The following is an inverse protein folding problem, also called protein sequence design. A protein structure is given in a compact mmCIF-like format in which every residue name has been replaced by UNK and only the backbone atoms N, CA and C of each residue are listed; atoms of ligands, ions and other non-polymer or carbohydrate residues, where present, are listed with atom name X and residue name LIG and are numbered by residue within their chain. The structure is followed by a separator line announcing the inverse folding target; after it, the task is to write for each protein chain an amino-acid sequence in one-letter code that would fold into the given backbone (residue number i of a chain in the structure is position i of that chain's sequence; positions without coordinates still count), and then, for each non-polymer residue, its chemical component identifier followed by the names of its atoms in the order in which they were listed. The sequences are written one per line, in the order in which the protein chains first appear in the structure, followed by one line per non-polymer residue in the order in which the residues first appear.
data_IF_522665359883
#
_entry.id   IF_522665359883
#
_cell.length_a   1.000
_cell.length_b   1.000
_cell.length_c   1.000
_cell.angle_alpha   90.00
_cell.angle_beta   90.00
_cell.angle_gamma   90.00
#
_symmetry.space_group_name_H-M   'P 1'
#
loop_
_entity.id
_entity.type
_entity.pdbx_description
1 polymer ?
#
# COMPACT_ATOMS: atom_id res chain seq x y z
N UNK A 1 23.15 5.40 12.11
CA UNK A 1 23.49 6.15 13.59
C UNK A 1 22.63 7.45 13.08
N UNK A 2 21.17 7.60 14.13
CA UNK A 2 20.74 8.99 13.80
C UNK A 2 21.88 10.29 14.56
N UNK A 3 21.77 11.43 13.67
CA UNK A 3 22.60 12.49 14.22
C UNK A 3 21.10 13.48 14.08
N UNK A 4 21.23 14.28 15.11
CA UNK A 4 20.21 15.30 15.63
C UNK A 4 21.01 16.75 15.91
N UNK A 5 20.35 17.16 14.48
CA UNK A 5 21.56 18.93 14.77
C UNK A 5 20.19 20.45 14.34
N UNK A 6 20.15 21.29 15.11
CA UNK A 6 19.34 22.68 14.85
C UNK A 6 20.15 22.86 13.80
N UNK A 7 18.97 23.82 13.04
CA UNK A 7 18.60 24.66 12.01
C UNK A 7 20.07 25.50 11.67
N UNK A 8 20.41 26.17 12.21
CA UNK A 8 21.15 27.12 12.70
C UNK A 8 22.57 26.38 12.29
N UNK A 9 23.28 25.51 12.71
CA UNK A 9 24.12 23.91 12.73
C UNK A 9 24.21 23.66 11.43
N UNK A 10 23.14 23.00 11.05
CA UNK A 10 22.37 22.31 9.72
C UNK A 10 22.73 23.80 8.30
N UNK A 11 22.55 24.46 8.36
CA UNK A 11 22.55 25.71 7.17
C UNK A 11 24.47 26.05 7.30
N UNK A 12 24.99 25.87 8.22
CA UNK A 12 26.69 26.22 8.77
C UNK A 12 27.18 24.70 8.10
N UNK A 13 27.04 23.87 7.79
CA UNK A 13 27.95 22.42 8.13
C UNK A 13 26.56 21.93 6.97
N UNK A 14 26.01 22.61 6.04
CA UNK A 14 25.07 21.87 5.34
C UNK A 14 25.75 20.23 4.82
N UNK A 15 27.10 20.90 4.22
CA UNK A 15 28.47 19.81 2.66
C UNK A 15 28.53 18.19 4.00
N UNK A 16 29.15 18.45 5.19
CA UNK A 16 29.65 17.34 5.66
C UNK A 16 28.48 16.79 6.18
N UNK A 17 27.32 17.09 6.91
CA UNK A 17 26.10 16.53 6.84
C UNK A 17 25.43 15.66 5.55
N UNK A 18 25.33 16.11 4.83
CA UNK A 18 24.97 15.46 3.47
C UNK A 18 26.37 14.36 3.08
N UNK A 19 27.61 14.27 3.47
CA UNK A 19 28.14 13.61 3.13
C UNK A 19 28.43 12.49 4.21
N UNK A 20 27.90 12.71 5.74
CA UNK A 20 27.11 12.03 6.70
C UNK A 20 26.26 11.02 6.02
N UNK A 21 24.84 11.41 5.16
CA UNK A 21 23.75 10.79 4.57
C UNK A 21 24.42 9.89 3.39
N UNK A 22 25.41 10.65 2.85
CA UNK A 22 26.23 9.42 1.55
C UNK A 22 26.52 8.34 2.18
N UNK A 23 26.93 8.27 3.78
CA UNK A 23 27.96 7.36 4.18
C UNK A 23 26.83 5.96 4.85
N UNK A 24 25.19 6.50 4.94
CA UNK A 24 23.50 6.08 4.94
C UNK A 24 23.35 6.03 6.27
N UNK A 25 24.17 7.51 6.96
CA UNK A 25 23.51 8.06 8.25
C UNK A 25 22.46 8.90 7.86
N UNK A 26 21.36 8.79 9.25
CA UNK A 26 20.23 9.81 9.03
C UNK A 26 20.49 11.32 9.84
N UNK A 27 20.08 11.89 9.27
CA UNK A 27 20.19 13.26 10.03
C UNK A 27 18.88 14.47 10.31
N UNK A 28 18.51 14.42 11.54
CA UNK A 28 17.28 15.07 11.57
C UNK A 28 17.82 16.64 12.14
N UNK A 29 17.21 17.20 11.37
CA UNK A 29 17.39 18.65 11.36
C UNK A 29 15.89 18.89 12.31
N UNK A 30 16.70 19.87 13.29
CA UNK A 30 15.48 20.47 14.49
C UNK A 30 15.06 21.87 14.26
N UNK A 31 14.30 22.94 14.90
CA UNK A 31 14.30 24.03 15.09
C UNK A 31 13.56 24.76 15.81
N UNK A 32 14.79 24.94 16.71
CA UNK A 32 14.12 25.59 18.08
C UNK A 32 14.18 24.15 19.22
N UNK A 33 15.21 23.49 18.79
CA UNK A 33 15.01 21.75 19.41
C UNK A 33 13.99 21.01 18.75
N UNK A 34 12.96 21.61 18.12
CA UNK A 34 11.54 20.83 17.72
C UNK A 34 12.07 19.92 16.35
N UNK A 35 12.00 18.35 16.26
CA UNK A 35 12.40 17.81 14.30
C UNK A 35 11.49 18.60 13.63
N UNK A 36 11.60 19.03 12.70
CA UNK A 36 11.13 19.55 11.56
C UNK A 36 11.67 19.03 10.04
N UNK A 37 12.61 18.65 9.30
CA UNK A 37 13.28 17.82 8.41
C UNK A 37 14.27 16.37 8.75
N UNK A 38 13.93 15.87 7.95
CA UNK A 38 15.38 14.52 7.56
C UNK A 38 15.68 14.95 6.65
N UNK A 39 17.10 14.87 6.57
CA UNK A 39 18.18 14.19 5.31
C UNK A 39 18.15 12.94 5.55
N UNK A 40 17.58 12.59 4.03
CA UNK A 40 18.13 11.11 3.56
C UNK A 40 18.49 10.86 2.35
N UNK A 41 19.64 10.36 1.58
CA UNK A 41 19.72 10.27 0.59
C UNK A 41 18.69 9.51 -0.35
N UNK A 42 18.84 10.12 -1.54
CA UNK A 42 18.29 10.14 -2.66
C UNK A 42 18.45 9.01 -2.90
N UNK A 43 18.07 7.47 -3.01
CA UNK A 43 18.30 6.53 -3.79
C UNK A 43 17.54 7.03 -5.47
N UNK A 44 18.61 6.33 -6.24
CA UNK A 44 18.29 6.98 -7.49
C UNK A 44 16.82 5.52 -7.90
N UNK A 45 15.98 6.09 -8.43
CA UNK A 45 15.34 5.46 -9.06
C UNK A 45 15.98 4.00 -9.67
N UNK A 46 15.23 2.95 -9.04
CA UNK A 46 16.01 1.48 -9.19
C UNK A 46 15.61 1.61 -10.99
N UNK A 47 16.30 1.89 -11.59
CA UNK A 47 16.28 1.79 -12.95
C UNK A 47 16.15 0.56 -13.86
N UNK A 48 16.46 -0.75 -13.09
CA UNK A 48 16.35 -1.37 -13.60
C UNK A 48 14.73 -2.36 -14.19
N UNK A 49 15.11 -2.48 -15.13
CA UNK A 49 13.73 -2.42 -15.97
C UNK A 49 12.54 -3.20 -14.99
N UNK A 50 11.74 -3.55 -14.72
CA UNK A 50 11.22 -4.50 -13.22
C UNK A 50 10.73 -5.81 -14.48
N UNK A 51 12.18 -6.89 -14.34
CA UNK A 51 11.75 -8.47 -14.48
C UNK A 51 10.28 -8.72 -14.38
N UNK A 52 9.93 -8.72 -15.86
CA UNK A 52 8.61 -9.66 -15.39
C UNK A 52 8.91 -11.15 -15.64
N UNK A 53 8.04 -12.01 -14.67
CA UNK A 53 7.55 -13.92 -14.82
C UNK A 53 9.26 -14.07 -13.63
N UNK A 54 9.08 -12.75 -12.69
CA UNK A 54 9.85 -13.25 -11.57
C UNK A 54 9.14 -14.55 -10.54
N UNK A 55 7.55 -15.05 -10.96
CA UNK A 55 7.29 -16.05 -10.28
C UNK A 55 7.90 -16.75 -10.69
N UNK A 56 7.56 -18.24 -9.50
CA UNK A 56 8.04 -19.49 -9.44
C UNK A 56 7.74 -20.01 -10.78
N UNK A 57 9.07 -20.50 -11.28
CA UNK A 57 9.01 -21.52 -12.55
C UNK A 57 9.47 -22.27 -12.91
N UNK A 58 9.57 -23.16 -11.26
CA UNK A 58 9.56 -24.33 -11.10
C UNK A 58 8.38 -25.50 -11.31
N UNK A 59 8.79 -26.67 -11.95
CA UNK A 59 7.67 -27.50 -12.78
C UNK A 59 6.93 -28.00 -11.48
N UNK A 60 5.58 -27.70 -11.95
CA UNK A 60 4.49 -27.90 -10.82
C UNK A 60 4.06 -26.84 -9.83
N UNK A 61 4.50 -25.90 -10.05
CA UNK A 61 3.94 -24.70 -9.49
C UNK A 61 2.38 -23.98 -10.05
N UNK A 62 1.51 -25.17 -9.77
CA UNK A 62 0.30 -25.09 -9.93
C UNK A 62 -0.52 -23.80 -8.96
N UNK A 63 -1.46 -22.62 -10.24
CA UNK A 63 -1.94 -21.32 -8.84
C UNK A 63 -3.56 -22.45 -9.04
N UNK A 64 -3.97 -22.62 -7.44
CA UNK A 64 -4.83 -22.86 -7.16
C UNK A 64 -6.05 -22.09 -8.01
N UNK A 65 -7.52 -22.96 -8.24
CA UNK A 65 -8.44 -22.06 -9.04
C UNK A 65 -9.11 -21.33 -7.74
N UNK A 66 -8.85 -21.29 -6.43
CA UNK A 66 -9.15 -20.20 -5.84
C UNK A 66 -8.75 -18.72 -5.81
N UNK A 67 -7.64 -18.68 -6.48
CA UNK A 67 -6.92 -17.47 -7.03
C UNK A 67 -8.08 -16.49 -7.79
N UNK A 68 -8.31 -17.08 -9.03
CA UNK A 68 -9.46 -16.77 -9.38
C UNK A 68 -10.78 -16.32 -9.03
N UNK A 69 -11.28 -16.88 -7.63
CA UNK A 69 -12.15 -16.39 -7.42
C UNK A 69 -11.74 -14.90 -6.33
N UNK A 70 -13.54 -14.49 -6.34
CA UNK A 70 -13.70 -12.74 -5.91
C UNK A 70 -12.58 -13.22 -4.17
N UNK A 71 -11.71 -11.93 -3.90
CA UNK A 71 -11.30 -11.32 -2.79
C UNK A 71 -12.69 -11.60 -1.82
N UNK A 72 -12.10 -12.26 -0.47
CA UNK A 72 -13.02 -12.33 0.83
C UNK A 72 -13.57 -10.91 1.02
N UNK A 73 -14.69 -10.91 1.18
CA UNK A 73 -15.32 -9.15 1.59
C UNK A 73 -14.25 -8.51 2.42
N UNK A 74 -14.21 -9.35 3.90
CA UNK A 74 -13.80 -8.60 5.04
C UNK A 74 -11.83 -7.51 4.16
N UNK A 75 -11.39 -8.54 3.37
CA UNK A 75 -10.23 -8.33 2.81
C UNK A 75 -10.28 -7.40 1.76
N UNK A 76 -11.82 -7.92 0.80
CA UNK A 76 -11.88 -6.49 -0.40
C UNK A 76 -11.94 -5.31 0.18
N UNK A 77 -12.73 -4.85 0.90
CA UNK A 77 -12.93 -3.61 2.12
C UNK A 77 -11.69 -2.95 2.61
N UNK A 78 -10.79 -3.84 3.16
CA UNK A 78 -9.48 -2.98 3.01
C UNK A 78 -9.00 -2.58 2.33
N UNK A 79 -9.11 -2.98 0.88
CA UNK A 79 -8.57 -2.29 -0.66
C UNK A 79 -9.25 -1.55 -1.61
N UNK A 80 -10.66 -1.22 -0.02
CA UNK A 80 -11.89 -0.07 -0.67
C UNK A 80 -12.55 -0.54 -1.77
N UNK A 81 -13.13 -1.94 -1.69
CA UNK A 81 -14.28 -2.20 -2.63
C UNK A 81 -15.31 -1.82 -2.07
N UNK A 82 -16.42 -2.07 -2.85
CA UNK A 82 -17.83 -1.71 -2.34
C UNK A 82 -18.20 -3.10 -1.64
N UNK A 83 -19.10 -3.24 -0.49
CA UNK A 83 -18.98 -4.59 0.18
C UNK A 83 -20.50 -4.94 -1.16
N UNK A 84 -20.46 -6.46 -1.67
CA UNK A 84 -21.38 -6.66 -2.02
C UNK A 84 -22.85 -6.58 -1.60
N UNK A 85 -23.99 -5.96 -1.70
CA UNK A 85 -25.00 -5.63 -1.39
C UNK A 85 -25.68 -7.44 -0.70
N UNK A 86 -26.55 -7.93 -0.20
CA UNK A 86 -26.73 -9.19 0.13
C UNK A 86 -28.26 -9.01 -0.67
N UNK A 87 -28.05 -9.40 -1.89
CA UNK A 87 -29.51 -9.54 -2.04
C UNK A 87 -30.58 -10.90 -1.51
N UNK A 88 -30.88 -10.86 -0.55
CA UNK A 88 -31.73 -11.51 0.62
C UNK A 88 -32.98 -11.51 0.04
N UNK A 89 -32.95 -12.75 -0.44
CA UNK A 89 -34.47 -13.44 -0.25
C UNK A 89 -36.23 -12.80 -0.43
N UNK A 90 -35.92 -12.61 -2.04
CA UNK A 90 -37.44 -12.84 -2.43
C UNK A 90 -38.25 -14.04 -2.94
N UNK A 91 -38.13 -14.87 -2.66
CA UNK A 91 -39.14 -16.04 -3.24
C UNK A 91 -39.88 -15.86 -2.23
N UNK A 92 -41.03 -15.65 -1.57
CA UNK A 92 -42.36 -16.31 -1.73
C UNK A 92 -42.99 -15.08 -1.36
N UNK A 93 -43.78 -14.93 -2.40
CA UNK A 93 -45.37 -15.12 -2.62
C UNK A 93 -45.95 -15.32 -3.50
N UNK A 94 -46.72 -16.53 -3.70
CA UNK A 94 -47.13 -16.72 -4.81
C UNK A 94 -48.44 -16.13 -5.53
N UNK A 95 -48.47 -16.23 -6.61
CA UNK A 95 -49.42 -15.37 -7.21
C UNK A 95 -50.82 -15.84 -6.97
N UNK A 96 -51.85 -15.88 -5.72
CA UNK A 96 -53.16 -16.14 -5.71
C UNK A 96 -53.88 -16.16 -7.26
N UNK A 97 -54.55 -16.88 -7.60
CA UNK A 97 -55.27 -16.10 -8.98
C UNK A 97 -56.49 -15.79 -8.46
N UNK A 98 -57.47 -14.96 -8.94
CA UNK A 98 -58.90 -14.64 -8.87
C UNK A 98 -59.36 -14.74 -10.38
N UNK A 99 -59.66 -16.11 -10.43
CA UNK A 99 -60.62 -16.74 -11.51
C UNK A 99 -61.93 -15.66 -11.20
N UNK A 100 -62.27 -15.09 -12.01
CA UNK A 100 -64.09 -14.90 -12.46
C UNK A 100 -63.96 -14.67 -13.84
N UNK A 101 -64.55 -15.04 -14.82
CA UNK A 101 -65.66 -15.63 -15.10
C UNK A 101 -66.30 -14.49 -16.05
N UNK A 102 -67.09 -14.48 -17.44
CA UNK A 102 -67.64 -14.08 -17.97
C UNK A 102 -67.37 -12.51 -18.68
#
# INVERSE_FOLDING_TARGET
MMIQVNLHEAKAKLSAYLDAVLRGERVVIARRNIPVAELTPIRPAVATERLIGQGPSESGYDIPDAFWEPLPDEIAAAFGAPGKRQEEHRMQAAPETPSIEQ
#
